data_IF_186136817406
#
_entry.id   IF_186136817406
#
_cell.length_a   1.000
_cell.length_b   1.000
_cell.length_c   1.000
_cell.angle_alpha   90.00
_cell.angle_beta   90.00
_cell.angle_gamma   90.00
#
_symmetry.space_group_name_H-M   'P 1'
#
loop_
_entity.id
_entity.type
_entity.pdbx_description
1 polymer ?
#
# COMPACT_ATOMS: atom_id res chain seq x y z
N UNK A 1 -12.44 -12.04 -16.51
CA UNK A 1 -12.35 -12.47 -15.49
C UNK A 1 -11.27 -12.43 -14.66
N UNK A 2 -10.39 -13.23 -14.73
CA UNK A 2 -9.25 -14.13 -14.05
C UNK A 2 -8.33 -13.32 -14.38
N UNK A 3 -7.69 -13.38 -15.80
CA UNK A 3 -6.56 -12.67 -16.04
C UNK A 3 -6.57 -11.43 -15.55
N UNK A 4 -7.12 -10.21 -15.93
CA UNK A 4 -7.44 -8.88 -15.82
C UNK A 4 -7.78 -8.67 -14.07
N UNK A 5 -8.14 -9.64 -13.29
CA UNK A 5 -7.67 -9.24 -11.72
C UNK A 5 -6.35 -9.90 -11.53
N UNK A 6 -5.49 -10.54 -12.00
CA UNK A 6 -4.19 -10.75 -11.80
C UNK A 6 -3.70 -9.27 -11.77
N UNK A 7 -3.39 -8.90 -13.18
CA UNK A 7 -3.16 -7.13 -13.90
C UNK A 7 -3.32 -6.42 -12.50
N UNK A 8 -4.38 -6.12 -12.52
CA UNK A 8 -5.32 -5.21 -11.18
C UNK A 8 -5.37 -5.64 -9.87
N UNK A 9 -4.64 -7.01 -9.16
CA UNK A 9 -4.93 -6.67 -7.88
C UNK A 9 -3.74 -5.54 -7.08
N UNK A 10 -4.15 -5.34 -6.16
CA UNK A 10 -3.70 -4.31 -5.36
C UNK A 10 -4.17 -2.80 -5.59
N UNK A 11 -4.98 -2.65 -6.56
CA UNK A 11 -5.01 -1.54 -7.12
C UNK A 11 -6.70 -0.79 -6.44
N UNK A 12 -7.05 -0.03 -6.69
CA UNK A 12 -8.07 0.65 -5.31
C UNK A 12 -9.03 0.66 -7.13
N UNK A 13 -10.61 -0.24 -7.06
CA UNK A 13 -11.54 -0.02 -7.89
C UNK A 13 -11.93 1.28 -8.33
N UNK A 14 -11.86 2.43 -7.61
CA UNK A 14 -12.46 3.35 -8.47
C UNK A 14 -11.15 4.02 -9.26
N UNK A 15 -9.96 3.71 -9.14
CA UNK A 15 -8.85 4.23 -9.95
C UNK A 15 -9.06 3.44 -11.64
N UNK A 16 -9.36 2.14 -11.75
CA UNK A 16 -9.91 1.72 -12.99
C UNK A 16 -11.66 2.06 -13.05
N UNK A 17 -11.68 2.49 -12.26
CA UNK A 17 -13.55 2.93 -13.04
C UNK A 17 -13.39 4.65 -13.94
N UNK A 18 -12.14 5.48 -13.05
CA UNK A 18 -11.95 6.88 -13.44
C UNK A 18 -11.34 6.40 -14.91
N UNK A 19 -10.76 5.32 -15.24
CA UNK A 19 -9.98 5.47 -16.61
C UNK A 19 -11.72 4.44 -17.55
N UNK A 20 -12.72 3.61 -16.74
CA UNK A 20 -12.86 3.07 -17.99
C UNK A 20 -14.31 4.65 -18.13
N UNK A 21 -14.56 5.74 -17.60
CA UNK A 21 -15.78 6.62 -17.69
C UNK A 21 -14.69 7.37 -18.73
N UNK A 22 -13.10 7.41 -18.29
CA UNK A 22 -13.04 8.46 -19.11
C UNK A 22 -12.63 7.85 -20.79
N UNK A 23 -12.52 6.81 -20.94
CA UNK A 23 -12.53 5.57 -22.34
C UNK A 23 -14.13 5.85 -22.89
N UNK A 24 -14.88 6.06 -22.07
CA UNK A 24 -15.83 6.41 -22.37
C UNK A 24 -16.67 7.90 -22.64
N UNK A 25 -15.84 8.52 -22.70
CA UNK A 25 -16.41 9.76 -22.63
C UNK A 25 -17.56 10.29 -21.64
N UNK A 26 -17.37 9.77 -20.71
CA UNK A 26 -18.50 9.81 -19.73
C UNK A 26 -17.90 10.65 -17.98
N UNK A 27 -18.71 12.10 -18.17
CA UNK A 27 -18.34 12.64 -16.87
C UNK A 27 -18.79 12.59 -15.76
N UNK A 28 -17.83 12.13 -14.52
CA UNK A 28 -18.20 11.09 -13.02
C UNK A 28 -19.48 11.99 -12.49
N UNK A 29 -19.83 13.46 -12.42
CA UNK A 29 -20.87 13.84 -11.79
C UNK A 29 -22.20 12.70 -12.67
N UNK A 30 -22.11 13.79 -13.97
CA UNK A 30 -23.51 13.24 -14.88
C UNK A 30 -23.58 11.42 -14.46
N UNK A 31 -22.65 11.03 -14.67
CA UNK A 31 -23.07 8.93 -14.78
C UNK A 31 -22.94 9.00 -12.62
N UNK A 32 -23.24 9.63 -12.08
CA UNK A 32 -23.33 9.38 -10.43
C UNK A 32 -24.41 9.92 -10.01
N UNK A 33 -25.51 10.57 -11.18
CA UNK A 33 -26.55 10.89 -10.91
C UNK A 33 -27.57 10.04 -11.80
N UNK A 34 -26.70 9.45 -12.85
CA UNK A 34 -27.60 8.59 -13.84
C UNK A 34 -28.19 7.19 -12.60
N UNK A 35 -27.05 6.74 -11.37
CA UNK A 35 -27.11 5.77 -10.79
C UNK A 35 -27.73 5.88 -9.76
N UNK A 36 -28.87 7.27 -9.49
CA UNK A 36 -28.76 7.84 -7.90
C UNK A 36 -28.15 8.18 -7.08
N UNK A 37 -26.63 8.06 -7.52
CA UNK A 37 -25.96 8.10 -6.23
C UNK A 37 -25.81 9.70 -6.09
N UNK A 38 -24.89 10.53 -5.06
CA UNK A 38 -24.21 11.50 -5.09
C UNK A 38 -23.02 11.48 -5.59
N UNK A 39 -22.49 12.52 -6.56
CA UNK A 39 -21.35 13.02 -7.46
C UNK A 39 -20.45 13.06 -6.27
N UNK A 40 -20.85 13.40 -5.10
CA UNK A 40 -19.19 13.85 -4.60
C UNK A 40 -18.82 12.33 -4.04
N UNK A 41 -19.62 11.26 -4.10
CA UNK A 41 -19.93 10.17 -3.49
C UNK A 41 -18.67 9.25 -4.73
N UNK A 42 -19.02 9.40 -5.99
CA UNK A 42 -18.54 8.72 -6.81
C UNK A 42 -16.92 9.31 -7.23
N UNK A 43 -17.24 10.73 -7.07
CA UNK A 43 -15.31 11.38 -6.72
C UNK A 43 -14.85 11.03 -5.99
N UNK A 44 -15.08 10.92 -4.42
CA UNK A 44 -14.27 10.36 -3.72
C UNK A 44 -13.80 9.00 -3.66
N UNK A 45 -14.51 7.99 -4.37
CA UNK A 45 -14.25 6.91 -4.49
C UNK A 45 -13.70 6.87 -5.92
N UNK A 46 -13.14 7.16 -6.91
CA UNK A 46 -12.33 7.03 -8.16
C UNK A 46 -11.38 7.71 -7.96
N UNK A 47 -11.13 8.67 -6.87
CA UNK A 47 -9.57 9.43 -6.39
C UNK A 47 -9.29 8.24 -5.25
N UNK A 48 -9.83 7.22 -5.00
CA UNK A 48 -9.39 6.42 -4.24
C UNK A 48 -9.59 6.67 -2.42
N UNK A 49 -9.85 8.02 -2.14
CA UNK A 49 -10.26 8.45 -0.48
C UNK A 49 -11.46 7.55 0.25
N UNK A 50 -12.06 6.99 -1.02
CA UNK A 50 -13.13 6.17 -0.20
C UNK A 50 -13.11 4.82 -0.59
N UNK A 51 -14.07 3.93 0.31
CA UNK A 51 -14.05 2.52 -0.46
C UNK A 51 -15.23 2.49 -1.08
N UNK A 52 -15.48 1.17 -1.95
CA UNK A 52 -16.88 1.05 -2.99
C UNK A 52 -17.37 0.75 -1.86
N UNK A 53 -19.11 0.23 -1.97
CA UNK A 53 -19.53 -0.30 -0.89
C UNK A 53 -20.06 -1.33 -2.62
N UNK A 54 -20.88 -2.50 -2.39
CA UNK A 54 -21.53 -3.28 -2.97
C UNK A 54 -22.53 -2.63 -3.52
N UNK A 55 -24.00 -2.26 -3.23
CA UNK A 55 -24.71 -1.47 -4.05
C UNK A 55 -24.42 -0.34 -4.96
N UNK A 56 -23.34 0.37 -4.73
CA UNK A 56 -22.64 1.32 -5.55
C UNK A 56 -22.07 0.45 -6.77
N UNK A 57 -21.39 -0.66 -6.46
CA UNK A 57 -20.49 -1.47 -7.76
C UNK A 57 -21.72 -2.28 -8.39
N UNK A 58 -22.87 -2.68 -7.72
CA UNK A 58 -23.44 -3.73 -8.70
C UNK A 58 -24.02 -2.20 -9.61
N UNK A 59 -24.62 -1.58 -9.35
CA UNK A 59 -25.03 -0.82 -10.08
C UNK A 59 -24.32 0.03 -11.35
N UNK A 60 -23.21 0.03 -10.79
CA UNK A 60 -21.76 1.00 -11.60
C UNK A 60 -22.02 -0.37 -13.20
N UNK A 61 -21.48 -1.48 -12.05
CA UNK A 61 -21.44 -2.72 -13.31
C UNK A 61 -22.22 -2.97 -14.42
N UNK A 62 -23.71 -3.09 -13.78
CA UNK A 62 -24.56 -2.90 -14.83
C UNK A 62 -24.45 -1.71 -15.88
N UNK A 63 -24.83 -0.84 -15.35
CA UNK A 63 -24.80 0.20 -16.32
C UNK A 63 -23.80 0.31 -16.99
N UNK A 64 -22.11 -0.14 -16.83
CA UNK A 64 -21.10 -0.21 -17.66
C UNK A 64 -21.11 -1.80 -18.59
N UNK A 65 -21.56 -2.65 -18.53
CA UNK A 65 -21.83 -3.83 -18.95
C UNK A 65 -20.87 -4.51 -18.31
N UNK A 66 -20.17 -4.06 -17.41
CA UNK A 66 -19.56 -5.23 -16.47
C UNK A 66 -19.86 -6.17 -15.92
N UNK A 67 -18.88 -7.46 -15.37
CA UNK A 67 -19.10 -8.69 -14.83
C UNK A 67 -19.85 -8.15 -13.37
N UNK A 68 -20.45 -9.07 -12.73
CA UNK A 68 -20.89 -8.70 -11.41
C UNK A 68 -20.46 -9.27 -10.50
N UNK A 69 -19.94 -7.99 -9.45
CA UNK A 69 -18.78 -8.49 -8.86
C UNK A 69 -17.29 -8.02 -8.71
N UNK A 70 -17.22 -7.77 -10.08
CA UNK A 70 -15.76 -7.35 -10.43
C UNK A 70 -15.19 -6.52 -9.66
N UNK A 71 -15.80 -5.33 -9.02
CA UNK A 71 -15.02 -4.39 -8.68
C UNK A 71 -15.18 -4.21 -7.16
N UNK A 72 -15.62 -5.63 -6.54
CA UNK A 72 -15.69 -5.45 -4.82
C UNK A 72 -14.25 -6.68 -5.13
N UNK A 73 -14.48 -8.02 -6.04
CA UNK A 73 -13.34 -8.07 -6.00
C UNK A 73 -12.04 -7.43 -6.07
N UNK A 74 -11.84 -6.71 -6.81
CA UNK A 74 -10.91 -5.75 -6.81
C UNK A 74 -10.55 -5.22 -5.51
N UNK A 75 -12.00 -4.84 -5.03
CA UNK A 75 -12.03 -3.50 -3.48
C UNK A 75 -11.38 -4.83 -2.67
N UNK A 76 -11.68 -5.94 -2.88
CA UNK A 76 -10.77 -6.96 -1.41
C UNK A 76 -9.46 -7.31 -1.44
N UNK A 77 -9.19 -7.45 -2.61
CA UNK A 77 -7.68 -7.42 -2.77
C UNK A 77 -7.18 -6.05 -2.48
N UNK A 78 -7.65 -5.05 -3.01
CA UNK A 78 -6.73 -3.69 -2.61
C UNK A 78 -6.96 -3.51 -1.11
N UNK A 79 -8.05 -3.91 -0.53
CA UNK A 79 -7.74 -3.89 1.22
C UNK A 79 -7.30 -4.63 1.54
N UNK A 80 -6.95 -6.20 1.51
CA UNK A 80 -5.92 -7.32 1.47
C UNK A 80 -4.33 -6.55 1.34
N UNK A 81 -4.25 -5.86 0.60
CA UNK A 81 -2.70 -5.09 -0.03
C UNK A 81 -2.55 -4.06 1.16
N UNK A 82 -3.70 -3.03 1.59
CA UNK A 82 -3.87 -1.83 2.39
C UNK A 82 -3.28 -2.43 4.02
N UNK A 83 -3.95 -3.79 3.86
CA UNK A 83 -4.00 -3.96 5.57
C UNK A 83 -2.28 -4.88 5.28
N UNK A 84 -1.83 -5.50 4.05
CA UNK A 84 -0.42 -5.77 4.48
C UNK A 84 0.67 -4.71 4.46
N UNK A 85 -0.15 -3.38 4.03
CA UNK A 85 1.08 -2.24 4.17
C UNK A 85 0.94 -2.17 5.99
N UNK A 86 -0.34 -1.51 6.30
CA UNK A 86 -0.70 -1.27 7.68
C UNK A 86 -0.13 -2.65 8.96
N UNK A 87 -0.32 -3.72 8.36
CA UNK A 87 0.29 -5.32 9.46
C UNK A 87 2.45 -5.00 9.29
N UNK A 88 2.62 -4.49 8.17
CA UNK A 88 4.43 -4.31 7.87
C UNK A 88 4.36 -3.07 8.65
N UNK A 89 3.70 -2.24 9.67
CA UNK A 89 4.52 -1.37 10.53
C UNK A 89 5.66 -1.88 11.88
N UNK A 90 6.38 -3.09 10.90
CA UNK A 90 7.27 -3.82 12.14
C UNK A 90 8.34 -3.52 11.74
N UNK A 91 8.39 -2.33 13.16
CA UNK A 91 9.74 -1.39 13.42
C UNK A 91 10.68 -1.79 14.22
N UNK A 92 11.59 -1.92 14.94
CA UNK A 92 12.48 -1.55 15.82
C UNK A 92 11.64 -0.29 16.87
N UNK A 93 12.24 -0.85 18.21
CA UNK A 93 11.57 0.29 19.37
C UNK A 93 12.39 1.40 18.85
N UNK A 94 11.76 2.73 18.40
CA UNK A 94 11.89 4.03 18.18
C UNK A 94 12.73 4.95 19.10
N UNK A 95 12.31 4.42 20.47
CA UNK A 95 12.66 5.04 21.51
C UNK A 95 14.54 4.59 21.62
N UNK A 96 14.79 3.40 21.57
CA UNK A 96 16.30 2.86 21.67
C UNK A 96 16.94 3.38 20.28
N UNK A 97 16.35 3.38 18.96
CA UNK A 97 17.42 3.93 17.80
C UNK A 97 17.41 5.50 17.72
N UNK A 98 18.41 6.15 17.40
CA UNK A 98 18.53 7.36 17.81
C UNK A 98 18.32 7.76 16.78
N UNK A 99 17.18 8.84 15.76
CA UNK A 99 17.28 9.44 14.40
C UNK A 99 18.48 10.09 13.79
N UNK A 100 19.38 10.50 14.66
CA UNK A 100 20.31 11.17 13.80
C UNK A 100 21.30 10.17 13.11
N UNK A 101 21.26 9.14 13.48
CA UNK A 101 22.04 8.22 12.69
C UNK A 101 21.40 7.55 11.10
N UNK A 102 20.34 8.44 10.66
CA UNK A 102 19.81 8.59 9.11
C UNK A 102 19.80 10.08 9.19
N UNK A 103 20.57 11.07 9.33
CA UNK A 103 20.49 12.23 9.17
C UNK A 103 20.28 12.98 7.96
N UNK A 104 20.93 11.67 6.83
CA UNK A 104 20.20 11.74 5.41
C UNK A 104 18.60 11.31 4.73
N UNK A 105 17.78 10.78 5.78
CA UNK A 105 16.41 10.16 5.33
C UNK A 105 15.88 10.53 6.59
N UNK A 106 14.43 10.86 6.01
CA UNK A 106 13.21 10.87 6.84
C UNK A 106 13.36 9.73 7.81
N UNK A 107 13.43 9.52 8.62
CA UNK A 107 13.40 8.67 9.73
C UNK A 107 12.37 8.21 9.92
N UNK A 108 10.78 8.68 9.72
CA UNK A 108 9.55 8.43 10.26
C UNK A 108 9.15 7.54 8.51
N UNK A 109 9.86 7.86 7.64
CA UNK A 109 9.02 7.38 6.37
C UNK A 109 10.39 5.63 5.84
N UNK A 110 11.40 5.82 6.68
CA UNK A 110 11.84 4.39 6.97
C UNK A 110 11.34 3.31 6.61
N UNK A 111 11.87 2.54 5.28
CA UNK A 111 10.77 1.26 5.17
C UNK A 111 11.82 0.42 5.71
N UNK A 112 11.66 -0.29 7.12
CA UNK A 112 12.19 -1.22 8.03
C UNK A 112 12.40 -2.78 7.40
N UNK A 113 10.92 -2.69 6.74
CA UNK A 113 11.29 -3.99 5.76
C UNK A 113 12.54 -4.33 4.59
N UNK A 114 11.96 -3.44 3.94
CA UNK A 114 12.48 -2.98 2.52
C UNK A 114 13.85 -2.89 2.51
N UNK A 115 14.15 -1.96 3.51
CA UNK A 115 15.40 -1.27 3.33
C UNK A 115 16.46 -1.81 4.56
N UNK A 116 16.25 -3.08 5.26
CA UNK A 116 16.65 -3.62 5.79
C UNK A 116 18.64 -3.99 5.91
N UNK A 117 18.95 -4.11 4.60
CA UNK A 117 20.27 -3.75 4.69
C UNK A 117 21.49 -2.67 5.10
N UNK A 118 20.51 -1.45 4.39
CA UNK A 118 21.12 -0.70 4.75
C UNK A 118 20.61 -0.56 6.00
N UNK A 119 19.90 -0.21 6.80
CA UNK A 119 19.75 -0.13 8.54
C UNK A 119 20.42 -0.73 9.31
N UNK A 120 20.34 -2.15 8.68
CA UNK A 120 21.38 -2.84 9.62
C UNK A 120 23.02 -2.27 9.72
N UNK A 121 23.49 -2.65 8.19
CA UNK A 121 25.20 -1.66 8.28
C UNK A 121 24.86 -0.12 8.95
N UNK A 122 23.95 0.28 8.88
CA UNK A 122 24.00 1.70 8.84
C UNK A 122 24.65 2.18 10.97
N UNK A 123 23.62 1.31 11.36
CA UNK A 123 23.52 1.11 13.05
C UNK A 123 24.84 0.10 13.17
N UNK A 124 25.06 -0.63 12.64
CA UNK A 124 26.40 -1.58 13.11
C UNK A 124 27.55 -0.60 12.97
N UNK A 125 27.54 0.04 11.47
CA UNK A 125 28.85 1.21 11.20
C UNK A 125 28.71 2.03 12.73
N UNK A 126 27.42 2.86 12.76
CA UNK A 126 27.65 4.37 13.28
C UNK A 126 26.63 4.13 15.01
N UNK A 127 25.96 2.71 15.00
CA UNK A 127 25.31 2.74 16.27
C UNK A 127 26.29 2.85 17.61
N UNK A 128 25.25 3.03 18.93
CA UNK A 128 25.61 1.91 20.21
C UNK A 128 25.50 0.93 20.25
N UNK A 129 26.01 -0.09 21.30
CA UNK A 129 25.97 -1.16 21.25
C UNK A 129 24.28 -1.59 21.63
N UNK A 130 23.32 -0.64 22.20
CA UNK A 130 22.16 -0.67 22.43
C UNK A 130 21.27 -0.64 21.45
N UNK A 131 22.02 0.11 20.19
CA UNK A 131 21.04 0.02 19.10
C UNK A 131 21.45 -1.10 18.08
N UNK A 132 22.45 -2.23 18.70
CA UNK A 132 22.68 -2.74 17.81
C UNK A 132 22.17 -4.19 18.24
N UNK A 133 22.08 -4.12 19.40
CA UNK A 133 21.10 -5.05 19.98
C UNK A 133 19.57 -5.50 19.77
N UNK A 134 18.91 -4.13 19.61
CA UNK A 134 18.04 -3.47 19.00
C UNK A 134 17.45 -4.30 17.73
N UNK A 135 18.29 -3.31 16.96
CA UNK A 135 18.29 -4.45 15.51
C UNK A 135 18.44 -5.63 15.19
N UNK A 136 19.46 -6.14 16.13
CA UNK A 136 19.75 -7.63 16.09
C UNK A 136 18.34 -8.53 16.52
N UNK A 137 17.61 -8.33 17.41
CA UNK A 137 16.29 -8.47 17.73
C UNK A 137 15.57 -7.94 17.31
N UNK A 138 15.61 -6.99 16.20
CA UNK A 138 14.34 -6.56 15.36
C UNK A 138 14.15 -7.49 13.90
N UNK A 139 15.40 -7.70 13.36
CA UNK A 139 16.14 -8.63 12.07
C UNK A 139 16.43 -10.27 12.59
N UNK A 140 16.67 -10.40 13.47
CA UNK A 140 17.02 -11.72 13.57
C UNK A 140 18.42 -11.79 13.83
N UNK A 141 19.14 -12.71 14.55
CA UNK A 141 21.17 -12.47 14.37
C UNK A 141 21.04 -13.10 13.27
N UNK A 142 20.51 -14.09 12.29
CA UNK A 142 21.55 -15.32 11.50
C UNK A 142 21.04 -14.13 9.73
N UNK A 143 19.87 -12.97 9.60
CA UNK A 143 19.74 -11.94 9.28
C UNK A 143 20.77 -10.76 8.91
N UNK A 144 21.33 -10.62 10.13
CA UNK A 144 21.99 -9.55 10.69
C UNK A 144 23.57 -10.15 9.92
N UNK A 145 23.90 -11.20 10.77
CA UNK A 145 25.18 -11.39 10.82
C UNK A 145 25.49 -12.08 8.96
N UNK A 146 24.29 -12.33 7.92
CA UNK A 146 24.47 -12.60 6.67
C UNK A 146 24.52 -11.13 6.17
N UNK A 147 24.12 -10.01 6.62
CA UNK A 147 23.92 -9.18 6.08
C UNK A 147 25.39 -7.90 5.99
N UNK A 148 25.92 -8.45 7.49
CA UNK A 148 27.63 -7.92 7.44
C UNK A 148 28.70 -8.55 7.15
N UNK A 149 28.48 -9.99 6.73
CA UNK A 149 29.93 -11.02 6.24
C UNK A 149 29.82 -10.32 4.72
N UNK A 150 28.49 -9.93 3.91
CA UNK A 150 28.54 -9.63 2.54
C UNK A 150 28.92 -7.78 2.15
N UNK A 151 29.48 -7.73 3.39
CA UNK A 151 29.92 -5.90 3.52
C UNK A 151 31.29 -5.98 3.46
N UNK A 152 31.89 -7.17 3.85
CA UNK A 152 33.73 -7.27 4.16
C UNK A 152 33.86 -8.19 2.84
N UNK A 153 33.23 -8.51 2.11
CA UNK A 153 33.58 -8.72 0.69
C UNK A 153 33.48 -7.68 -0.59
#
# INVERSE_FOLDING_TARGET
>A
MIEQIKILKGIHPGFYLENELRKKNLKKGTFALSLQEFPQTLVSITKGKRRMNTGLALKIENSLGLEEGFLMILQVYYDIAQKKKQGQILHPDFSIIRPVLFWDTDFKTINWQKQKRAVIQRVFERGNQIEKDEITRFYGVQTVEETISNYAE
#
